data_IF_381904691643
#
_entry.id   IF_381904691643
#
_cell.length_a   1.000
_cell.length_b   1.000
_cell.length_c   1.000
_cell.angle_alpha   90.00
_cell.angle_beta   90.00
_cell.angle_gamma   90.00
#
_symmetry.space_group_name_H-M   'P 1'
#
loop_
_entity.id
_entity.type
_entity.pdbx_description
1 polymer ?
#
# COMPACT_ATOMS: atom_id res chain seq x y z
N UNK A 1 -5.36 16.48 -7.16
CA UNK A 1 -4.08 15.65 -7.23
C UNK A 1 -4.50 14.58 -6.58
N UNK A 2 -5.19 13.57 -6.86
CA UNK A 2 -5.64 12.26 -5.93
C UNK A 2 -4.64 12.02 -4.94
N UNK A 3 -4.37 11.67 -3.74
CA UNK A 3 -3.41 11.09 -2.87
C UNK A 3 -3.23 9.39 -3.22
N UNK A 4 -2.65 9.06 -3.92
CA UNK A 4 -3.38 7.63 -3.60
C UNK A 4 -2.86 7.00 -2.48
N UNK A 5 -2.33 7.71 -1.53
CA UNK A 5 -1.87 6.79 -0.05
C UNK A 5 -3.12 7.15 0.83
N UNK A 6 -3.68 8.61 0.22
CA UNK A 6 -4.62 8.78 1.54
C UNK A 6 -5.67 8.14 1.87
N UNK A 7 -6.54 7.88 0.79
CA UNK A 7 -7.50 6.98 0.85
C UNK A 7 -7.89 5.51 2.04
N UNK A 8 -6.73 4.50 1.17
CA UNK A 8 -6.04 3.77 1.46
C UNK A 8 -5.77 3.33 3.08
N UNK A 9 -4.78 4.78 3.25
CA UNK A 9 -4.47 4.79 4.42
C UNK A 9 -5.47 4.73 5.24
N UNK A 10 -6.41 5.82 5.60
CA UNK A 10 -7.70 5.98 6.09
C UNK A 10 -8.12 4.37 6.40
N UNK A 11 -8.66 4.03 5.47
CA UNK A 11 -9.22 2.40 5.32
C UNK A 11 -8.71 2.05 6.78
N UNK A 12 -8.00 1.59 6.11
CA UNK A 12 -6.64 0.44 7.01
C UNK A 12 -7.24 1.26 8.23
N UNK A 13 -6.74 2.31 8.58
CA UNK A 13 -7.07 2.75 9.93
C UNK A 13 -8.32 2.76 10.58
N UNK A 14 -9.15 2.73 9.60
CA UNK A 14 -10.59 2.46 10.00
C UNK A 14 -11.04 1.12 10.51
N UNK A 15 -10.17 -0.16 10.26
CA UNK A 15 -10.42 -1.35 10.30
C UNK A 15 -11.12 -2.03 8.93
N UNK A 16 -11.11 -1.14 7.47
CA UNK A 16 -11.43 -1.21 6.38
C UNK A 16 -10.47 -1.71 5.67
N UNK A 17 -10.60 -2.48 4.37
CA UNK A 17 -9.38 -2.77 3.62
C UNK A 17 -9.70 -2.68 2.12
N UNK A 18 -8.60 -2.23 1.51
CA UNK A 18 -8.67 -1.09 0.28
C UNK A 18 -8.36 -2.61 -0.80
N UNK A 19 -8.95 -2.18 -1.92
CA UNK A 19 -8.78 -3.24 -2.94
C UNK A 19 -7.38 -3.88 -3.15
N UNK A 20 -7.17 -4.82 -3.93
CA UNK A 20 -5.84 -4.96 -4.53
C UNK A 20 -5.57 -4.08 -5.48
N UNK A 21 -6.09 -3.55 -6.08
CA UNK A 21 -5.45 -2.71 -6.87
C UNK A 21 -4.88 -1.28 -6.65
N UNK A 22 -5.85 -0.72 -5.27
CA UNK A 22 -5.37 0.34 -4.37
C UNK A 22 -3.81 -0.10 -3.61
N UNK A 23 -4.11 -1.45 -2.94
CA UNK A 23 -2.96 -1.96 -2.81
C UNK A 23 -1.39 -1.63 -3.75
N UNK A 24 -2.20 -2.10 -4.99
CA UNK A 24 -0.80 -2.55 -5.74
C UNK A 24 -0.61 -0.81 -6.13
N UNK A 25 -1.51 -0.07 -6.29
CA UNK A 25 -0.80 1.12 -6.44
C UNK A 25 -0.29 2.00 -5.09
N UNK A 26 -0.63 1.57 -4.36
CA UNK A 26 0.25 2.36 -3.03
C UNK A 26 1.40 1.84 -3.20
N UNK A 27 1.64 0.22 -3.39
CA UNK A 27 3.20 -0.15 -3.41
C UNK A 27 4.32 0.43 -4.90
N UNK A 28 3.66 0.71 -5.83
CA UNK A 28 3.85 1.45 -7.07
C UNK A 28 3.92 2.64 -6.57
N UNK A 29 3.71 3.57 -6.01
CA UNK A 29 3.81 4.87 -5.30
C UNK A 29 4.77 5.24 -4.57
N UNK A 30 5.05 4.12 -3.22
CA UNK A 30 6.08 3.67 -2.55
C UNK A 30 7.69 3.42 -3.33
N UNK A 31 7.67 2.20 -4.39
CA UNK A 31 8.57 2.18 -4.63
C UNK A 31 9.25 3.23 -6.25
N UNK A 32 8.48 3.78 -6.51
CA UNK A 32 8.39 5.32 -7.04
C UNK A 32 8.82 6.25 -6.54
N UNK A 33 9.32 6.11 -5.02
CA UNK A 33 9.65 7.51 -4.43
C UNK A 33 8.89 8.41 -4.21
N UNK A 34 7.25 8.20 -4.57
CA UNK A 34 6.77 8.76 -4.47
C UNK A 34 5.86 9.23 -2.97
N UNK A 35 6.03 8.57 -2.02
CA UNK A 35 5.52 8.65 -0.73
C UNK A 35 6.61 8.85 0.08
N UNK A 36 6.25 9.71 0.77
CA UNK A 36 7.03 10.14 1.85
C UNK A 36 7.33 9.14 3.13
N UNK A 37 8.52 9.21 3.80
CA UNK A 37 9.02 7.76 4.91
C UNK A 37 7.96 7.88 5.48
N UNK A 38 7.23 8.97 6.33
CA UNK A 38 6.00 9.32 7.28
C UNK A 38 5.22 8.30 6.84
N UNK A 39 5.21 8.54 5.64
CA UNK A 39 3.26 7.74 5.16
C UNK A 39 3.64 6.81 4.36
N UNK A 40 4.77 6.37 4.37
CA UNK A 40 5.04 4.58 3.69
C UNK A 40 4.99 3.71 5.75
N UNK A 41 5.69 4.33 6.64
CA UNK A 41 5.82 3.80 7.63
C UNK A 41 4.19 4.01 8.54
N UNK A 42 3.15 4.87 8.09
CA UNK A 42 2.38 4.57 8.51
C UNK A 42 1.99 3.67 7.84
N UNK A 43 1.21 3.73 6.93
CA UNK A 43 0.86 2.62 6.02
C UNK A 43 1.32 1.30 6.45
N UNK A 44 2.37 1.03 6.46
CA UNK A 44 2.92 -0.41 6.58
C UNK A 44 2.06 -0.73 7.86
N UNK A 45 2.15 -0.12 8.73
CA UNK A 45 2.01 -0.21 9.87
C UNK A 45 0.40 -0.80 10.43
N UNK A 46 -0.56 0.71 9.77
CA UNK A 46 -1.91 -0.07 9.48
C UNK A 46 -1.87 -1.09 8.83
N UNK A 47 -1.43 -1.27 7.80
CA UNK A 47 -1.80 -2.75 7.05
C UNK A 47 -1.50 -4.05 7.36
N UNK A 48 -0.59 -3.76 8.71
CA UNK A 48 0.53 -5.16 9.59
C UNK A 48 -0.61 -4.92 10.76
N UNK A 49 -1.63 -3.92 11.32
CA UNK A 49 -2.03 -3.92 12.26
C UNK A 49 -3.56 -4.50 12.10
N UNK A 50 -4.43 -3.81 10.50
CA UNK A 50 -5.51 -4.85 10.00
C UNK A 50 -5.51 -6.31 9.31
N UNK A 51 -4.12 -6.45 9.52
CA UNK A 51 -3.61 -7.59 9.00
C UNK A 51 -3.87 -7.98 7.42
N UNK A 52 -3.01 -8.26 6.29
CA UNK A 52 -2.84 -8.50 5.69
C UNK A 52 -3.67 -9.86 4.77
N UNK A 53 -3.93 -9.41 3.60
CA UNK A 53 -4.65 -10.82 2.76
C UNK A 53 -3.41 -11.55 1.85
N UNK A 54 -4.07 -12.41 1.29
CA UNK A 54 -3.00 -13.49 0.01
C UNK A 54 -3.05 -12.44 -1.05
N UNK A 55 -4.28 -11.65 -0.99
CA UNK A 55 -4.03 -10.89 -2.46
C UNK A 55 -2.83 -9.72 -2.41
N UNK A 56 -2.97 -9.45 -1.32
CA UNK A 56 -2.10 -7.94 -0.85
C UNK A 56 -0.68 -8.31 -1.27
N UNK A 57 -0.23 -9.45 0.03
CA UNK A 57 1.19 -9.54 -0.40
C UNK A 57 1.55 -10.26 -1.87
N UNK A 58 0.59 -10.74 -2.79
CA UNK A 58 0.89 -10.93 -3.91
C UNK A 58 0.68 -9.94 -4.96
N UNK A 59 0.03 -8.60 -4.50
CA UNK A 59 0.10 -7.19 -5.66
C UNK A 59 1.37 -7.03 -5.27
N UNK A 60 1.92 -6.64 -3.87
CA UNK A 60 3.36 -5.75 -3.79
C UNK A 60 4.45 -6.92 -3.87
N UNK A 61 4.49 -8.25 -3.58
CA UNK A 61 5.38 -8.86 -4.77
C UNK A 61 5.89 -8.82 -6.07
N UNK A 62 4.58 -8.69 -6.67
CA UNK A 62 4.24 -8.95 -7.85
C UNK A 62 5.10 -7.33 -8.45
N UNK A 63 4.48 -6.34 -8.13
CA UNK A 63 5.50 -4.96 -8.24
C UNK A 63 6.77 -4.76 -7.76
N UNK A 64 7.30 -5.21 -6.63
CA UNK A 64 8.75 -5.54 -6.14
C UNK A 64 9.41 -6.07 -7.37
N UNK A 65 8.77 -6.83 -8.26
CA UNK A 65 9.57 -8.10 -9.23
C UNK A 65 9.51 -6.99 -10.13
N UNK A 66 8.53 -6.33 -10.80
CA UNK A 66 8.32 -5.13 -11.70
C UNK A 66 9.36 -4.24 -11.93
N UNK A 67 9.62 -3.95 -10.30
CA UNK A 67 10.66 -3.22 -10.52
C UNK A 67 12.37 -3.55 -10.50
N UNK A 68 12.21 -4.76 -10.01
CA UNK A 68 13.43 -5.02 -10.09
C UNK A 68 14.14 -5.72 -11.46
N UNK A 69 13.33 -5.38 -12.65
CA UNK A 69 13.77 -6.03 -14.12
C UNK A 69 13.97 -4.94 -14.94
#
# INVERSE_FOLDING_TARGET
MNDVMRDPLKMLTEGEMPSPDAIRDCFNAIMDGEVSQIRMAAFLTALKIRGERVEDIAAAAGVMREKAL
#
